data_IF_371693435245
#
_entry.id   IF_371693435245
#
_cell.length_a   1.000
_cell.length_b   1.000
_cell.length_c   1.000
_cell.angle_alpha   90.00
_cell.angle_beta   90.00
_cell.angle_gamma   90.00
#
_symmetry.space_group_name_H-M   'P 1'
#
loop_
_entity.id
_entity.type
_entity.pdbx_description
1 polymer ?
#
# COMPACT_ATOMS: atom_id res chain seq x y z
N UNK A 1 -18.14 3.50 2.92
CA UNK A 1 -18.24 2.02 1.79
C UNK A 1 -17.17 0.79 2.18
N UNK A 2 -17.61 0.24 1.89
CA UNK A 2 -16.95 -0.93 2.59
C UNK A 2 -16.43 -2.20 0.94
N UNK A 3 -14.99 -2.11 1.07
CA UNK A 3 -13.83 -2.74 0.16
C UNK A 3 -14.11 -4.58 -0.21
N UNK A 4 -14.08 -4.56 1.39
CA UNK A 4 -13.57 -6.72 1.84
C UNK A 4 -14.46 -6.21 3.26
N UNK A 5 -13.85 -7.25 3.86
CA UNK A 5 -14.63 -7.63 5.53
C UNK A 5 -14.09 -7.21 6.20
N UNK A 6 -12.53 -6.37 6.13
CA UNK A 6 -11.92 -5.75 7.08
C UNK A 6 -11.65 -4.50 6.96
N UNK A 7 -11.47 -3.91 5.19
CA UNK A 7 -11.11 -2.84 4.85
C UNK A 7 -12.55 -1.97 4.01
N UNK A 8 -11.94 -0.76 4.43
CA UNK A 8 -12.85 0.53 3.96
C UNK A 8 -12.63 0.84 2.73
N UNK A 9 -13.34 1.94 2.16
CA UNK A 9 -12.88 2.92 0.80
C UNK A 9 -12.10 4.35 1.94
N UNK A 10 -12.55 4.05 3.31
CA UNK A 10 -12.85 5.60 4.08
C UNK A 10 -11.01 5.43 4.07
N UNK A 11 -10.74 3.81 4.90
CA UNK A 11 -9.23 3.86 5.54
C UNK A 11 -8.24 4.00 4.33
N UNK A 12 -8.89 3.46 3.13
CA UNK A 12 -7.78 3.42 1.66
C UNK A 12 -7.67 4.68 0.90
N UNK A 13 -7.87 5.76 1.44
CA UNK A 13 -8.43 7.16 0.94
C UNK A 13 -8.00 8.12 2.30
N UNK A 14 -7.64 8.37 2.85
CA UNK A 14 -7.54 9.32 4.08
C UNK A 14 -6.47 10.06 4.09
N UNK A 15 -6.16 10.88 3.90
CA UNK A 15 -4.80 11.98 3.78
C UNK A 15 -5.37 12.99 5.09
N UNK A 16 -4.16 13.05 5.95
CA UNK A 16 -4.36 14.25 6.85
C UNK A 16 -3.46 15.56 5.93
N UNK A 17 -2.71 15.52 5.22
CA UNK A 17 -1.87 16.26 4.49
C UNK A 17 -3.20 16.94 3.42
N UNK A 18 -3.92 16.08 2.86
CA UNK A 18 -4.79 16.49 1.80
C UNK A 18 -6.08 17.20 3.02
N UNK A 19 -6.43 16.92 3.87
CA UNK A 19 -7.07 17.57 4.51
C UNK A 19 -6.56 18.91 5.22
N UNK A 20 -5.55 19.04 5.98
CA UNK A 20 -4.30 20.36 5.76
C UNK A 20 -4.72 21.29 4.75
N UNK A 21 -4.37 20.56 4.19
CA UNK A 21 -4.34 21.95 2.68
C UNK A 21 -5.53 21.98 1.61
N UNK A 22 -7.14 21.63 2.45
CA UNK A 22 -7.84 21.44 1.45
C UNK A 22 -7.88 20.83 0.27
N UNK A 23 -7.13 19.70 -0.18
CA UNK A 23 -6.86 19.08 -1.46
C UNK A 23 -8.32 17.87 -1.69
N UNK A 24 -8.57 17.77 -2.60
CA UNK A 24 -9.70 16.64 -2.99
C UNK A 24 -8.92 15.52 -3.03
N UNK A 25 -9.15 14.57 -2.28
CA UNK A 25 -8.84 13.04 -2.61
C UNK A 25 -9.82 12.22 -2.81
N UNK A 26 -10.53 12.75 -3.50
CA UNK A 26 -12.31 11.75 -3.54
C UNK A 26 -11.43 10.71 -4.75
N UNK A 27 -11.61 9.34 -5.29
CA UNK A 27 -11.13 8.68 -5.96
C UNK A 27 -11.89 8.35 -7.00
N UNK A 28 -11.67 8.14 -8.52
CA UNK A 28 -12.80 7.88 -9.31
C UNK A 28 -13.39 6.32 -9.57
N UNK A 29 -14.41 6.17 -9.78
CA UNK A 29 -15.40 5.00 -9.96
C UNK A 29 -13.53 3.47 -10.16
N UNK A 30 -13.21 3.44 -11.44
CA UNK A 30 -12.08 2.78 -11.25
C UNK A 30 -11.20 3.22 -10.77
N UNK A 31 -10.81 3.82 -9.62
CA UNK A 31 -9.86 4.09 -8.91
C UNK A 31 -10.14 3.43 -7.61
N UNK A 32 -10.89 3.48 -7.42
CA UNK A 32 -12.49 2.22 -6.24
C UNK A 32 -12.56 1.24 -6.39
N UNK A 33 -12.42 0.65 -8.05
CA UNK A 33 -12.53 -0.83 -8.38
C UNK A 33 -10.59 -1.49 -8.15
N UNK A 34 -9.87 -0.41 -8.37
CA UNK A 34 -8.49 -0.68 -8.14
C UNK A 34 -7.97 -1.29 -6.90
N UNK A 35 -8.63 -0.45 -5.60
CA UNK A 35 -8.54 -0.11 -4.91
C UNK A 35 -9.05 -1.95 -3.84
N UNK A 36 -10.38 -2.11 -4.36
CA UNK A 36 -11.07 -3.07 -4.23
C UNK A 36 -10.36 -4.75 -4.30
N UNK A 37 -9.76 -4.33 -6.07
CA UNK A 37 -8.81 -5.71 -6.07
C UNK A 37 -7.52 -5.86 -5.40
N UNK A 38 -7.27 -4.93 -4.91
CA UNK A 38 -5.56 -4.57 -4.03
C UNK A 38 -6.03 -5.44 -2.67
N UNK A 39 -7.19 -5.01 -1.70
CA UNK A 39 -7.57 -5.46 -1.22
C UNK A 39 -8.31 -6.79 -0.55
N UNK A 40 -8.82 -7.29 -2.18
CA UNK A 40 -8.92 -8.52 -2.29
C UNK A 40 -7.70 -9.35 -2.54
N UNK A 41 -7.16 -9.17 -3.07
CA UNK A 41 -6.11 -10.04 -3.10
C UNK A 41 -4.65 -9.91 -2.51
N UNK A 42 -4.50 -8.89 -1.59
CA UNK A 42 -3.31 -8.32 -1.09
C UNK A 42 -3.70 -8.16 0.54
N UNK A 43 -4.33 -7.24 0.96
CA UNK A 43 -4.95 -6.85 2.12
C UNK A 43 -5.41 -7.82 2.82
N UNK A 44 -6.86 -8.22 2.10
CA UNK A 44 -7.87 -9.05 3.13
C UNK A 44 -7.32 -10.64 3.30
N UNK A 45 -6.45 -11.17 2.38
CA UNK A 45 -5.40 -12.79 3.01
C UNK A 45 -4.59 -11.93 4.08
N UNK A 46 -3.85 -11.25 3.80
CA UNK A 46 -2.79 -10.79 4.66
C UNK A 46 -3.68 -10.90 6.06
N UNK A 47 -4.51 -9.93 6.19
CA UNK A 47 -5.58 -9.54 7.53
C UNK A 47 -5.78 -10.98 7.92
N UNK A 48 -6.34 -11.46 6.97
CA UNK A 48 -6.92 -13.25 7.67
C UNK A 48 -5.98 -14.08 7.63
N UNK A 49 -4.67 -14.09 7.53
CA UNK A 49 -3.29 -14.76 7.44
C UNK A 49 -2.86 -14.87 8.58
N UNK A 50 -2.94 -13.20 8.88
CA UNK A 50 -2.05 -13.27 10.79
C UNK A 50 -3.34 -12.94 11.67
N UNK A 51 -4.22 -12.32 11.42
CA UNK A 51 -5.60 -12.82 12.18
C UNK A 51 -5.56 -11.07 12.96
N UNK A 52 -4.79 -10.20 12.38
CA UNK A 52 -4.28 -9.01 13.27
C UNK A 52 -4.68 -7.78 12.42
N UNK A 53 -4.64 -7.01 12.38
CA UNK A 53 -5.06 -5.60 11.67
C UNK A 53 -4.19 -4.99 11.39
N UNK A 54 -4.06 -4.44 10.28
CA UNK A 54 -3.06 -4.25 9.38
C UNK A 54 -3.22 -2.31 9.20
N UNK A 55 -2.60 -1.41 9.59
CA UNK A 55 -2.47 0.48 9.89
C UNK A 55 -1.88 0.91 8.26
N UNK A 56 -2.76 1.10 8.09
CA UNK A 56 -2.45 1.49 6.21
C UNK A 56 -2.51 3.14 6.34
N UNK A 57 -1.08 3.61 6.31
CA UNK A 57 -0.27 5.03 6.52
C UNK A 57 -0.76 5.56 5.18
N UNK A 58 -0.45 5.07 4.00
CA UNK A 58 -0.74 5.94 2.90
C UNK A 58 -1.47 4.43 1.79
N UNK A 59 -2.98 5.07 1.04
CA UNK A 59 -3.45 4.29 0.19
C UNK A 59 -3.88 5.46 -1.11
N UNK A 60 -4.70 5.71 -1.71
CA UNK A 60 -5.12 6.44 -2.87
C UNK A 60 -4.66 7.38 -2.65
N UNK A 61 -4.05 8.45 -3.63
CA UNK A 61 -3.37 9.94 -3.77
C UNK A 61 -3.85 10.51 -5.22
N UNK A 62 -4.20 11.27 -5.23
CA UNK A 62 -5.00 12.28 -6.17
C UNK A 62 -3.68 12.42 -7.03
N UNK A 63 -2.74 12.90 -7.99
CA UNK A 63 -2.51 13.36 -8.40
C UNK A 63 -1.82 14.71 -7.97
N UNK A 64 -2.47 15.90 -7.69
CA UNK A 64 -2.98 16.81 -6.96
C UNK A 64 -1.95 16.51 -5.42
N UNK A 65 -2.39 15.59 -4.71
CA UNK A 65 -1.69 15.32 -3.08
C UNK A 65 -0.46 14.61 -3.37
N UNK A 66 -0.70 14.27 -4.65
CA UNK A 66 1.15 12.98 -5.07
C UNK A 66 1.94 14.48 -5.22
N UNK A 67 1.82 15.05 -6.27
CA UNK A 67 2.75 16.57 -6.50
C UNK A 67 3.05 16.98 -5.06
N UNK A 68 2.08 17.18 -3.72
CA UNK A 68 2.57 17.81 -2.76
C UNK A 68 3.27 17.17 -2.12
N UNK A 69 2.96 15.68 -1.64
CA UNK A 69 4.03 15.43 -1.64
C UNK A 69 4.81 15.04 -1.56
N UNK A 70 5.74 14.91 -3.19
CA UNK A 70 6.69 15.13 -3.80
C UNK A 70 6.91 13.48 -4.14
N UNK A 71 5.55 12.93 -4.46
CA UNK A 71 5.63 12.02 -5.18
C UNK A 71 5.26 12.11 -6.98
N UNK A 72 5.39 11.06 -7.30
CA UNK A 72 5.15 11.24 -8.77
C UNK A 72 4.03 10.98 -8.91
N UNK A 73 3.32 11.50 -10.14
CA UNK A 73 2.09 11.38 -10.59
C UNK A 73 1.87 9.88 -11.23
N UNK A 74 2.78 9.23 -11.91
CA UNK A 74 3.24 8.01 -12.46
C UNK A 74 2.92 6.91 -11.10
N UNK A 75 3.10 7.21 -10.09
CA UNK A 75 2.83 6.31 -8.94
C UNK A 75 1.45 5.43 -8.86
N UNK A 76 1.72 4.50 -8.83
CA UNK A 76 0.52 3.84 -8.31
C UNK A 76 -0.67 3.63 -7.36
N UNK A 77 -0.02 4.78 -6.23
CA UNK A 77 -0.96 5.08 -5.50
C UNK A 77 -1.92 6.12 -6.16
N UNK A 78 -1.61 6.69 -7.29
CA UNK A 78 -2.80 7.64 -7.97
C UNK A 78 -3.57 6.86 -9.11
N UNK A 79 -3.39 5.54 -9.30
CA UNK A 79 -4.27 4.54 -9.67
C UNK A 79 -5.25 4.04 -9.15
N UNK A 80 -4.86 4.05 -7.50
CA UNK A 80 -5.47 2.87 -6.37
C UNK A 80 -4.85 1.85 -6.44
N UNK A 81 -3.71 1.20 -6.89
CA UNK A 81 -3.03 0.18 -7.10
C UNK A 81 -2.20 0.08 -6.07
N UNK A 82 -1.85 0.89 -5.24
CA UNK A 82 -1.00 0.54 -3.89
C UNK A 82 -1.47 0.69 -2.92
N UNK A 83 -0.76 0.24 -1.28
CA UNK A 83 -0.81 0.98 -0.64
C UNK A 83 0.85 1.07 0.23
N UNK A 84 0.55 1.41 1.58
CA UNK A 84 1.60 1.37 2.39
C UNK A 84 1.35 1.36 3.57
N UNK A 85 1.79 -0.02 4.24
CA UNK A 85 1.21 -0.43 5.66
C UNK A 85 2.22 -1.33 6.23
N UNK A 86 1.48 -1.54 7.86
CA UNK A 86 1.97 -2.27 8.77
C UNK A 86 1.55 -3.48 9.48
N UNK A 87 1.79 -4.10 9.80
CA UNK A 87 1.38 -4.78 10.82
C UNK A 87 2.39 -4.67 12.06
N UNK A 88 1.33 -3.67 13.07
CA UNK A 88 1.63 -4.07 14.60
C UNK A 88 2.15 -5.11 15.31
N UNK A 89 3.35 -5.12 15.70
CA UNK A 89 3.28 -6.10 15.96
C UNK A 89 4.06 -7.28 15.41
N UNK A 90 4.05 -6.93 14.48
CA UNK A 90 4.66 -8.15 13.56
C UNK A 90 6.16 -7.23 12.98
N UNK A 91 7.15 -7.94 12.42
CA UNK A 91 8.46 -7.46 11.77
C UNK A 91 7.98 -7.57 10.29
N UNK A 92 8.07 -6.29 10.03
CA UNK A 92 8.09 -6.01 8.24
C UNK A 92 8.40 -6.67 7.40
N UNK A 93 9.91 -7.18 7.55
CA UNK A 93 10.43 -8.45 6.61
C UNK A 93 10.25 -9.67 6.94
N UNK A 94 9.66 -10.06 7.74
CA UNK A 94 8.67 -11.29 7.80
C UNK A 94 7.22 -11.17 7.18
N UNK A 95 6.72 -9.99 7.24
CA UNK A 95 5.22 -10.15 6.57
C UNK A 95 5.51 -9.65 4.60
N UNK A 96 6.97 -9.24 4.17
CA UNK A 96 6.98 -8.76 3.01
C UNK A 96 7.93 -9.84 2.67
N UNK A 97 7.92 -11.21 2.84
CA UNK A 97 8.66 -12.52 2.82
C UNK A 97 7.61 -13.51 2.98
N UNK A 98 6.42 -13.02 3.23
CA UNK A 98 5.57 -13.93 3.15
C UNK A 98 4.36 -13.17 1.84
N UNK A 99 4.46 -12.01 1.72
CA UNK A 99 3.91 -11.08 0.26
C UNK A 99 4.59 -12.11 -0.88
N UNK A 100 5.93 -11.53 -0.82
CA UNK A 100 7.30 -12.24 -1.65
C UNK A 100 6.74 -14.06 -2.21
N UNK A 101 6.56 -14.76 -1.40
CA UNK A 101 6.31 -16.43 -1.34
C UNK A 101 4.55 -16.09 -1.84
N UNK A 102 3.71 -15.49 -1.24
CA UNK A 102 2.76 -16.50 -1.04
C UNK A 102 1.48 -15.69 -1.98
N UNK A 103 1.49 -13.93 -2.61
CA UNK A 103 0.30 -13.61 -2.66
C UNK A 103 0.71 -12.83 -4.17
N UNK A 104 -0.05 -12.66 -4.68
CA UNK A 104 0.05 -12.58 -6.39
C UNK A 104 0.38 -11.05 -6.76
N UNK A 105 1.24 -10.04 -5.95
CA UNK A 105 1.40 -8.86 -6.41
C UNK A 105 2.12 -8.46 -7.46
N UNK A 106 2.02 -6.60 -7.64
CA UNK A 106 2.75 -6.71 -8.78
C UNK A 106 3.98 -5.94 -8.56
N UNK A 107 4.18 -5.60 -7.74
CA UNK A 107 5.10 -5.16 -6.91
C UNK A 107 5.01 -5.12 -5.08
N UNK A 108 6.11 -5.07 -4.43
CA UNK A 108 6.06 -5.07 -3.06
C UNK A 108 7.68 -4.29 -3.05
N UNK A 109 7.75 -3.91 -2.01
CA UNK A 109 9.16 -3.22 -1.83
C UNK A 109 8.67 -3.02 0.15
N UNK A 110 10.27 -3.37 0.67
CA UNK A 110 10.42 -3.06 2.03
C UNK A 110 11.42 -1.77 2.32
N UNK A 111 10.29 -0.91 2.54
CA UNK A 111 10.72 0.51 3.06
C UNK A 111 11.64 0.83 4.05
N UNK A 112 12.91 1.24 4.42
CA UNK A 112 13.91 2.07 4.93
C UNK A 112 13.65 0.95 6.37
N UNK A 113 13.64 -0.29 6.26
CA UNK A 113 13.25 -1.41 7.38
C UNK A 113 14.93 -1.64 8.05
N UNK A 114 14.30 -1.36 9.66
CA UNK A 114 15.61 -1.88 9.86
C UNK A 114 15.59 -2.86 11.33
N UNK A 115 16.58 -3.30 12.12
CA UNK A 115 16.03 -4.49 12.97
C UNK A 115 15.29 -4.51 14.52
N UNK A 116 15.28 -2.92 14.51
CA UNK A 116 13.89 -2.81 15.45
C UNK A 116 12.62 -2.35 14.59
N UNK A 117 12.50 -3.56 13.35
CA UNK A 117 11.34 -3.17 12.84
C UNK A 117 11.13 -1.25 12.43
N UNK A 118 11.61 -0.60 12.09
CA UNK A 118 11.62 0.62 11.58
C UNK A 118 11.38 0.26 10.16
N UNK A 119 10.87 1.48 9.38
CA UNK A 119 10.12 1.85 7.84
C UNK A 119 8.38 1.03 8.06
N UNK A 120 8.36 0.28 6.61
CA UNK A 120 7.09 0.08 6.37
C UNK A 120 7.47 -0.92 5.12
N UNK A 121 5.80 -1.52 4.66
CA UNK A 121 5.60 -2.04 3.70
C UNK A 121 5.05 -1.41 2.43
N UNK A 122 5.48 -1.22 0.92
CA UNK A 122 4.46 -0.74 -0.14
C UNK A 122 4.18 -1.98 -0.62
N UNK A 123 2.79 -1.99 -1.37
CA UNK A 123 2.71 -3.29 -1.71
C UNK A 123 1.52 -2.82 -3.14
N UNK A 124 1.92 -3.52 -4.07
CA UNK A 124 1.01 -3.06 -5.03
C UNK A 124 0.26 -4.20 -6.17
N UNK A 125 -0.93 -4.07 -6.58
CA UNK A 125 -1.44 -5.03 -7.09
C UNK A 125 -2.06 -4.77 -8.70
N UNK A 126 -2.12 -5.51 -9.66
CA UNK A 126 -2.69 -5.34 -11.04
C UNK A 126 -2.64 -6.83 -11.57
N UNK A 127 -4.03 -6.93 -12.28
CA UNK A 127 -3.60 -8.28 -12.91
C UNK A 127 -2.80 -9.01 -13.75
N UNK A 128 -2.11 -9.68 -13.77
CA UNK A 128 -1.19 -10.62 -13.88
C UNK A 128 0.50 -9.36 -13.39
N UNK A 129 0.06 -9.10 -12.54
CA UNK A 129 1.38 -8.69 -12.05
C UNK A 129 2.56 -9.08 -12.25
N UNK A 130 3.66 -8.50 -12.08
CA UNK A 130 5.16 -8.97 -12.27
C UNK A 130 5.59 -9.56 -11.54
N UNK A 131 5.02 -9.61 -9.67
CA UNK A 131 5.73 -10.48 -9.16
C UNK A 131 7.50 -9.49 -8.49
N UNK A 132 7.39 -8.20 -8.77
CA UNK A 132 8.45 -7.89 -8.32
C UNK A 132 8.89 -7.41 -6.74
N UNK A 133 9.67 -7.84 -6.75
CA UNK A 133 10.52 -7.57 -5.23
C UNK A 133 11.36 -7.01 -4.59
N UNK A 134 11.44 -5.56 -3.98
CA UNK A 134 12.88 -4.77 -3.57
C UNK A 134 12.66 -3.87 -2.46
N UNK A 135 13.79 -3.89 -2.12
CA UNK A 135 14.10 -3.37 -0.90
C UNK A 135 14.49 -1.68 -1.24
N UNK A 136 14.00 -0.50 -0.42
CA UNK A 136 14.91 0.61 -0.72
C UNK A 136 15.41 1.27 0.67
N UNK A 137 16.51 1.88 0.79
CA UNK A 137 16.84 2.65 1.81
C UNK A 137 17.13 4.22 1.44
N UNK A 138 17.89 4.70 2.57
CA UNK A 138 18.69 5.99 1.27
C UNK A 138 19.27 6.16 0.24
N UNK A 139 20.03 5.13 0.06
CA UNK A 139 20.77 4.55 -0.96
C UNK A 139 20.03 4.45 -2.33
N UNK A 140 18.67 4.13 -2.22
CA UNK A 140 17.63 3.79 -3.45
C UNK A 140 17.13 2.30 -3.47
N UNK A 141 16.99 2.13 -4.61
CA UNK A 141 16.23 0.66 -4.39
C UNK A 141 16.90 -0.23 -5.06
N UNK A 142 16.71 -1.45 -4.25
CA UNK A 142 17.72 -3.09 -4.74
C UNK A 142 16.53 -4.24 -4.91
N UNK A 143 17.34 -4.92 -5.87
CA UNK A 143 16.52 -6.42 -6.18
C UNK A 143 16.59 -7.18 -4.75
N UNK A 144 15.39 -7.80 -4.63
CA UNK A 144 15.54 -8.62 -3.21
C UNK A 144 16.04 -10.20 -3.90
#
# INVERSE_FOLDING_TARGET
MKLTNNFSLEELTVSQTALRNGIDNTPSSEHIENLRLLCENILQPLREDYNLPLVVSSGYRSKKLAGLVGSKITSQHCSGCAADFTIPGVDNKKVFKHIVENLPMDQVILEYYTEENGGWIHVSYVPNGRGQALTKDKEGYKTW
#
